data_IF_997323375647
#
_entry.id   IF_997323375647
#
_cell.length_a   1.000
_cell.length_b   1.000
_cell.length_c   1.000
_cell.angle_alpha   90.00
_cell.angle_beta   90.00
_cell.angle_gamma   90.00
#
_symmetry.space_group_name_H-M   'P 1'
#
loop_
_entity.id
_entity.type
_entity.pdbx_description
1 polymer ?
#
# COMPACT_ATOMS: atom_id res chain seq x y z
N UNK A 1 -8.23 -8.34 2.41
CA UNK A 1 -7.68 -9.07 1.28
C UNK A 1 -6.10 -9.31 1.62
N UNK A 2 -5.56 -8.76 1.98
CA UNK A 2 -4.22 -8.93 2.81
C UNK A 2 -3.91 -9.81 3.26
N UNK A 3 -5.00 -10.30 4.93
CA UNK A 3 -4.93 -11.23 5.73
C UNK A 3 -5.44 -12.88 4.31
N UNK A 4 -5.96 -12.45 4.03
CA UNK A 4 -7.10 -13.66 3.20
C UNK A 4 -5.65 -14.48 2.57
N UNK A 5 -4.80 -13.44 1.86
CA UNK A 5 -3.86 -13.87 0.67
C UNK A 5 -2.57 -14.59 1.90
N UNK A 6 -2.76 -13.76 3.25
CA UNK A 6 -1.55 -14.32 4.10
C UNK A 6 -2.11 -16.20 4.45
N UNK A 7 -3.53 -16.35 4.65
CA UNK A 7 -3.95 -17.50 5.11
C UNK A 7 -3.43 -18.50 4.13
N UNK A 8 -3.71 -18.20 2.82
CA UNK A 8 -4.29 -18.61 2.02
C UNK A 8 -2.40 -19.54 1.53
N UNK A 9 -1.39 -18.15 1.71
CA UNK A 9 0.02 -18.73 2.04
C UNK A 9 0.52 -19.70 2.65
N UNK A 10 0.21 -19.22 4.26
CA UNK A 10 0.09 -20.25 5.59
C UNK A 10 -0.29 -21.21 5.31
N UNK A 11 -1.67 -22.28 4.50
CA UNK A 11 -2.14 -23.25 4.18
C UNK A 11 -1.10 -23.92 2.49
N UNK A 12 -0.14 -23.35 2.08
CA UNK A 12 0.69 -23.73 1.01
C UNK A 12 -0.31 -23.65 -0.63
N UNK A 13 -1.37 -22.90 -0.17
CA UNK A 13 -1.98 -22.55 -1.51
C UNK A 13 -1.20 -21.77 -2.44
N UNK A 14 -1.20 -21.55 -2.90
CA UNK A 14 -0.68 -20.32 -4.78
C UNK A 14 -2.05 -19.38 -5.16
N UNK A 15 -1.42 -18.30 -4.80
CA UNK A 15 -2.42 -17.32 -5.47
C UNK A 15 -2.05 -16.37 -6.48
N UNK A 16 -2.94 -16.78 -7.89
CA UNK A 16 -2.92 -16.01 -9.04
C UNK A 16 -2.87 -15.04 -9.27
N UNK A 17 -2.55 -13.96 -10.22
CA UNK A 17 -2.76 -12.50 -10.62
C UNK A 17 -3.40 -12.25 -11.78
N UNK A 18 -4.94 -11.75 -12.03
CA UNK A 18 -5.71 -11.61 -12.93
C UNK A 18 -4.58 -10.44 -13.35
N UNK A 19 -4.50 -10.78 -14.97
CA UNK A 19 -3.58 -9.25 -15.81
C UNK A 19 -4.46 -8.25 -16.37
N UNK A 20 -6.12 -8.67 -16.59
CA UNK A 20 -7.12 -7.64 -16.61
C UNK A 20 -6.73 -6.59 -15.74
N UNK A 21 -6.75 -5.25 -15.96
CA UNK A 21 -6.98 -4.17 -15.68
C UNK A 21 -8.29 -4.17 -14.67
N UNK A 22 -8.46 -3.56 -13.52
CA UNK A 22 -9.63 -2.98 -13.29
C UNK A 22 -9.75 -1.05 -13.00
N UNK A 23 -10.62 -0.69 -13.59
CA UNK A 23 -11.18 0.55 -13.22
C UNK A 23 -11.71 1.00 -11.80
N UNK A 24 -11.15 1.71 -10.90
CA UNK A 24 -11.69 2.19 -9.82
C UNK A 24 -11.55 3.78 -10.28
N UNK A 25 -12.77 4.48 -9.42
CA UNK A 25 -12.47 5.85 -8.96
C UNK A 25 -11.84 6.06 -8.00
N UNK A 26 -11.30 7.37 -8.32
CA UNK A 26 -10.21 7.70 -7.43
C UNK A 26 -10.98 8.41 -6.69
N UNK A 27 -10.59 8.85 -5.32
CA UNK A 27 -11.13 10.13 -4.44
C UNK A 27 -10.74 11.61 -4.68
N UNK A 28 -11.79 12.05 -4.80
CA UNK A 28 -11.72 13.37 -5.97
C UNK A 28 -10.77 14.83 -4.15
N UNK A 29 -11.36 14.24 -2.92
CA UNK A 29 -11.11 15.03 -2.37
C UNK A 29 -10.61 14.39 -1.10
N UNK A 30 -9.57 15.16 -0.55
CA UNK A 30 -8.40 14.96 0.19
C UNK A 30 -8.93 14.22 2.00
N UNK A 31 -10.34 14.69 2.13
CA UNK A 31 -11.14 14.02 3.45
C UNK A 31 -11.38 12.47 3.31
N UNK A 32 -11.69 12.04 1.61
CA UNK A 32 -12.09 10.92 1.51
C UNK A 32 -11.45 10.11 1.01
N UNK A 33 -9.82 10.76 0.93
CA UNK A 33 -8.69 9.89 0.47
C UNK A 33 -8.27 9.41 2.06
N UNK A 34 -8.15 10.18 3.01
CA UNK A 34 -7.49 10.21 4.51
C UNK A 34 -8.33 9.02 4.78
N UNK A 35 -9.57 9.08 5.17
CA UNK A 35 -10.25 7.87 5.27
C UNK A 35 -10.10 7.09 4.64
N UNK A 36 -9.93 6.33 3.44
CA UNK A 36 -10.08 5.73 3.08
C UNK A 36 -8.56 4.65 3.14
N UNK A 37 -7.09 5.77 3.31
CA UNK A 37 -6.28 5.20 3.47
C UNK A 37 -6.22 4.60 4.52
N UNK A 38 -6.78 5.49 5.87
CA UNK A 38 -6.76 5.04 7.66
C UNK A 38 -7.54 3.93 7.40
N UNK A 39 -8.46 3.33 6.78
CA UNK A 39 -9.41 1.97 6.44
C UNK A 39 -7.81 1.11 6.06
N UNK A 40 -7.45 1.12 5.64
CA UNK A 40 -6.16 0.44 4.96
C UNK A 40 -5.42 -0.15 5.28
N UNK A 41 -4.55 0.81 6.08
CA UNK A 41 -3.81 1.03 7.41
C UNK A 41 -4.11 0.33 8.75
N UNK A 42 -5.32 0.54 9.26
CA UNK A 42 -5.71 -0.15 10.21
C UNK A 42 -6.57 -1.43 9.33
N UNK A 43 -6.47 -1.75 8.27
CA UNK A 43 -7.13 -3.25 8.01
C UNK A 43 -5.30 -4.03 8.09
N UNK A 44 -4.48 -3.38 7.49
CA UNK A 44 -2.68 -4.15 7.88
C UNK A 44 -2.44 -4.05 9.30
N UNK A 45 -2.58 -3.13 10.09
CA UNK A 45 -2.54 -3.64 11.01
C UNK A 45 -3.21 -4.41 12.01
N UNK A 46 -4.33 -4.97 11.63
CA UNK A 46 -5.06 -6.03 12.25
C UNK A 46 -4.46 -6.81 11.64
N UNK A 47 -4.63 -7.23 10.39
CA UNK A 47 -3.75 -8.44 9.65
C UNK A 47 -2.18 -8.52 10.31
N UNK A 48 -1.72 -7.67 10.73
CA UNK A 48 -0.28 -7.60 10.99
C UNK A 48 -0.20 -8.34 13.03
N UNK A 49 -1.10 -7.80 14.11
CA UNK A 49 -1.45 -8.15 15.03
C UNK A 49 -2.01 -9.77 15.38
N UNK A 50 -3.04 -9.93 14.06
CA UNK A 50 -3.21 -11.31 14.23
C UNK A 50 -2.33 -12.16 13.67
N UNK A 51 -1.20 -12.41 12.92
CA UNK A 51 -0.39 -13.29 12.50
C UNK A 51 0.27 -13.24 13.35
N UNK A 52 1.17 -12.00 13.84
CA UNK A 52 2.21 -11.93 14.80
C UNK A 52 1.95 -12.29 16.37
N UNK A 53 0.63 -12.55 16.41
CA UNK A 53 -0.18 -13.68 18.35
C UNK A 53 0.90 -14.82 17.70
N UNK A 54 1.48 -15.71 16.88
CA UNK A 54 2.39 -17.04 17.06
C UNK A 54 3.34 -16.77 15.50
N UNK A 55 4.05 -16.04 16.10
CA UNK A 55 5.34 -15.54 14.92
C UNK A 55 6.38 -16.57 14.69
N UNK A 56 6.52 -17.71 15.17
CA UNK A 56 7.20 -18.81 15.05
C UNK A 56 6.47 -19.50 14.69
N UNK A 57 5.25 -20.25 14.57
CA UNK A 57 4.11 -20.47 13.61
C UNK A 57 4.23 -19.94 12.19
N UNK A 58 4.25 -18.66 12.26
CA UNK A 58 3.75 -17.76 10.76
C UNK A 58 5.33 -17.96 10.42
N UNK A 59 6.12 -18.08 10.79
CA UNK A 59 7.58 -18.41 10.15
C UNK A 59 7.61 -20.17 9.45
N UNK A 60 6.89 -20.96 10.39
CA UNK A 60 7.04 -22.30 10.20
C UNK A 60 6.29 -22.89 8.32
N UNK A 61 4.96 -21.87 8.80
CA UNK A 61 3.92 -21.80 7.93
C UNK A 61 4.51 -21.79 6.76
N UNK A 62 4.74 -20.40 6.81
CA UNK A 62 5.70 -19.46 5.37
C UNK A 62 6.71 -19.95 4.64
N UNK A 63 7.43 -20.36 5.79
CA UNK A 63 9.08 -20.78 5.66
C UNK A 63 9.76 -19.33 5.81
N UNK A 64 10.98 -19.27 5.66
CA UNK A 64 11.86 -17.96 4.98
C UNK A 64 11.67 -17.09 4.48
N UNK A 65 11.17 -17.30 3.39
CA UNK A 65 11.03 -16.47 2.47
C UNK A 65 10.15 -15.99 1.88
N UNK A 66 8.84 -17.08 2.76
CA UNK A 66 7.35 -16.14 2.37
C UNK A 66 7.47 -15.20 4.32
N UNK A 67 8.33 -15.44 4.94
CA UNK A 67 8.10 -14.80 6.08
C UNK A 67 9.06 -13.13 5.79
N UNK A 68 9.92 -13.39 5.24
CA UNK A 68 10.95 -12.11 4.79
C UNK A 68 9.72 -11.31 3.87
N UNK A 69 9.03 -11.88 2.96
CA UNK A 69 7.82 -10.90 2.59
C UNK A 69 7.12 -10.83 3.08
N UNK A 70 6.31 -10.97 4.18
CA UNK A 70 5.65 -10.75 4.81
C UNK A 70 5.61 -9.37 5.25
N UNK A 71 6.71 -9.65 6.44
CA UNK A 71 7.56 -8.47 7.17
C UNK A 71 7.97 -7.92 6.36
N UNK A 72 8.64 -7.67 4.78
CA UNK A 72 8.69 -6.49 3.87
C UNK A 72 7.85 -5.84 3.73
N UNK A 73 6.84 -6.45 2.91
CA UNK A 73 5.05 -5.84 2.19
C UNK A 73 4.65 -5.31 3.43
N UNK A 74 4.36 -6.24 4.57
CA UNK A 74 3.15 -5.39 5.93
C UNK A 74 3.52 -4.32 6.69
N UNK A 75 5.03 -5.03 8.05
CA UNK A 75 5.45 -4.76 8.71
C UNK A 75 6.63 -3.28 7.82
N UNK A 76 6.62 -3.42 7.03
CA UNK A 76 8.01 -2.49 6.11
C UNK A 76 7.02 -1.32 5.79
N UNK A 77 6.02 -1.48 5.00
CA UNK A 77 5.02 -0.46 5.00
C UNK A 77 4.52 0.12 6.07
N UNK A 78 3.86 -0.46 7.11
CA UNK A 78 3.32 0.32 8.22
C UNK A 78 4.63 0.93 8.67
N UNK A 79 5.46 0.22 9.08
CA UNK A 79 6.97 1.07 9.76
C UNK A 79 7.53 2.70 9.02
N UNK A 80 7.76 2.14 7.51
CA UNK A 80 8.21 3.60 7.01
C UNK A 80 6.83 4.61 6.64
N UNK A 81 5.76 4.44 6.70
CA UNK A 81 4.53 5.23 7.04
C UNK A 81 4.66 6.08 8.01
N UNK A 82 4.89 5.21 9.47
CA UNK A 82 4.87 5.47 10.58
C UNK A 82 6.18 6.30 11.06
N UNK A 83 7.39 6.14 10.75
CA UNK A 83 8.55 6.72 10.79
C UNK A 83 8.96 7.70 10.14
N UNK A 84 8.86 7.78 8.80
CA UNK A 84 8.70 8.51 8.05
C UNK A 84 8.63 10.24 8.28
N UNK A 85 7.79 10.67 9.41
CA UNK A 85 7.85 12.35 9.32
C UNK A 85 8.72 12.60 10.85
N UNK A 86 8.89 11.20 11.17
CA UNK A 86 10.87 11.27 12.49
C UNK A 86 11.79 11.26 11.22
N UNK A 87 11.92 10.71 10.36
CA UNK A 87 13.05 11.03 9.31
C UNK A 87 13.33 12.34 8.85
N UNK A 88 12.06 13.20 8.64
CA UNK A 88 12.12 14.10 8.13
C UNK A 88 12.75 15.27 9.06
N UNK A 89 12.19 15.01 10.36
CA UNK A 89 12.11 16.03 11.58
C UNK A 89 13.95 16.21 11.71
N UNK A 90 14.14 14.68 12.21
CA UNK A 90 15.53 14.59 12.21
C UNK A 90 16.18 15.14 11.32
N UNK A 91 16.41 14.78 9.99
CA UNK A 91 17.74 14.85 8.95
C UNK A 91 17.18 16.23 9.15
N UNK A 92 16.15 17.17 8.69
CA UNK A 92 15.98 18.92 9.00
C UNK A 92 17.17 18.92 10.21
N UNK A 93 16.50 18.67 11.58
CA UNK A 93 17.37 19.24 12.60
C UNK A 93 18.87 18.55 12.73
N UNK A 94 19.19 17.99 11.81
CA UNK A 94 20.54 17.51 11.87
C UNK A 94 21.53 18.30 11.07
N UNK A 95 20.97 19.10 10.00
CA UNK A 95 21.26 19.92 8.77
C UNK A 95 21.08 21.19 9.55
N UNK A 96 20.28 21.50 10.26
CA UNK A 96 20.24 23.08 10.85
C UNK A 96 21.26 23.18 12.23
N UNK A 97 21.66 21.98 12.67
CA UNK A 97 22.38 21.70 14.35
C UNK A 97 23.99 22.30 13.31
N UNK A 98 23.85 21.29 12.19
CA UNK A 98 25.60 21.33 11.59
C UNK A 98 25.50 22.63 10.77
N UNK A 99 24.94 23.57 10.53
CA UNK A 99 24.89 25.08 10.08
C UNK A 99 25.33 25.54 11.25
N UNK A 100 24.84 25.96 12.16
CA UNK A 100 25.16 26.39 13.08
C UNK A 100 26.08 26.22 14.38
N UNK A 101 26.73 24.81 14.34
CA UNK A 101 27.17 24.35 15.46
C UNK A 101 28.35 23.78 15.08
N UNK A 102 28.92 23.49 14.00
CA UNK A 102 29.46 22.79 12.83
C UNK A 102 29.36 21.29 12.89
N UNK A 103 30.25 20.48 12.00
CA UNK A 103 29.68 19.06 12.32
C UNK A 103 29.37 18.24 13.58
N UNK A 104 28.59 17.54 13.49
CA UNK A 104 28.48 16.49 14.76
C UNK A 104 29.43 14.87 15.03
N UNK A 105 29.37 14.76 16.29
CA UNK A 105 30.16 14.14 16.49
C UNK A 105 30.17 12.84 15.55
N UNK A 106 31.01 11.74 15.65
CA UNK A 106 30.93 10.78 14.31
C UNK A 106 29.68 9.70 14.32
N UNK A 107 29.42 9.32 15.43
CA UNK A 107 28.17 8.90 15.87
C UNK A 107 26.55 9.37 15.51
N UNK A 108 26.32 10.94 15.66
CA UNK A 108 25.54 11.11 15.17
C UNK A 108 25.81 11.52 13.61
N UNK A 109 26.50 11.87 12.59
CA UNK A 109 26.79 11.89 11.72
C UNK A 109 26.88 10.22 10.58
N UNK A 110 26.74 8.68 11.80
CA UNK A 110 26.29 7.92 10.79
C UNK A 110 25.16 7.88 10.90
N UNK A 111 24.57 8.56 11.85
CA UNK A 111 22.76 7.57 12.29
C UNK A 111 22.06 9.06 11.34
N UNK A 112 22.61 10.47 10.91
CA UNK A 112 22.59 11.16 10.29
C UNK A 112 22.22 10.65 8.60
N UNK A 113 23.34 10.45 8.34
CA UNK A 113 23.76 9.13 6.53
C UNK A 113 23.07 8.17 6.68
N UNK A 114 22.12 7.28 7.78
CA UNK A 114 21.71 6.51 7.65
C UNK A 114 20.13 6.66 7.28
N UNK A 115 19.73 7.63 7.89
CA UNK A 115 18.63 8.09 8.02
C UNK A 115 18.21 8.65 6.80
N UNK A 116 18.99 9.58 6.17
CA UNK A 116 19.12 10.25 4.59
C UNK A 116 19.34 9.90 3.80
N UNK A 117 19.88 8.23 4.04
CA UNK A 117 20.21 6.99 2.44
C UNK A 117 18.61 6.45 2.50
N UNK A 118 18.44 6.06 3.91
CA UNK A 118 16.96 5.43 4.00
C UNK A 118 15.87 6.63 2.93
N UNK A 119 15.93 7.58 3.11
CA UNK A 119 14.75 8.67 2.63
C UNK A 119 15.56 8.47 1.31
N UNK A 120 16.32 9.09 0.73
CA UNK A 120 16.46 9.13 -0.73
C UNK A 120 16.68 7.70 -1.38
N UNK A 121 16.39 7.07 -0.76
CA UNK A 121 16.26 5.34 -1.30
C UNK A 121 15.05 5.25 -1.62
N UNK A 122 14.26 5.26 -1.13
CA UNK A 122 12.79 5.34 -0.62
C UNK A 122 12.11 6.30 -1.65
N UNK A 123 12.54 7.40 -2.02
CA UNK A 123 11.97 8.49 -2.60
C UNK A 123 12.69 8.17 -4.00
N UNK A 124 13.84 7.82 -4.64
CA UNK A 124 14.24 7.28 -5.64
C UNK A 124 13.58 5.70 -5.94
N UNK A 125 13.65 4.62 -5.39
CA UNK A 125 12.82 3.64 -5.40
C UNK A 125 11.60 3.58 -5.83
N UNK A 126 10.64 4.39 -5.96
CA UNK A 126 9.51 4.99 -6.23
C UNK A 126 9.20 5.64 -7.16
N UNK A 127 9.99 6.86 -7.18
CA UNK A 127 10.67 7.93 -8.20
C UNK A 127 10.92 6.91 -9.56
N UNK A 128 11.73 5.90 -9.53
CA UNK A 128 12.04 4.88 -10.39
C UNK A 128 10.92 4.05 -11.03
N UNK A 129 10.63 3.26 -10.10
CA UNK A 129 9.26 2.58 -10.57
C UNK A 129 8.18 3.29 -11.01
N UNK A 130 8.09 4.68 -11.34
CA UNK A 130 6.91 5.55 -11.58
C UNK A 130 7.67 5.97 -12.74
N UNK A 131 8.84 5.83 -12.92
CA UNK A 131 9.29 6.91 -14.52
C UNK A 131 9.84 5.56 -15.53
N UNK A 132 9.98 4.19 -14.92
CA UNK A 132 9.77 3.31 -15.74
C UNK A 132 8.00 3.01 -16.25
N UNK A 133 7.05 2.66 -15.30
CA UNK A 133 5.85 2.22 -15.96
C UNK A 133 4.43 3.16 -16.13
N UNK A 134 5.11 4.55 -15.72
CA UNK A 134 4.01 5.42 -16.37
C UNK A 134 4.12 5.74 -17.94
N UNK A 135 5.48 5.91 -19.14
CA UNK A 135 5.19 5.92 -20.06
C UNK A 135 4.49 4.86 -20.63
N UNK A 136 4.57 3.24 -20.65
CA UNK A 136 4.01 2.29 -20.79
C UNK A 136 2.76 2.23 -20.76
N UNK A 137 2.27 3.32 -19.39
CA UNK A 137 0.45 3.13 -19.33
C UNK A 137 0.53 4.77 -20.21
N UNK A 138 1.31 5.35 -21.21
CA UNK A 138 0.26 6.61 -21.54
C UNK A 138 0.60 7.89 -20.80
N UNK A 139 0.96 7.20 -19.75
CA UNK A 139 1.23 8.34 -18.75
C UNK A 139 2.05 9.40 -18.46
N UNK A 140 3.14 9.44 -19.45
CA UNK A 140 4.24 9.93 -19.44
C UNK A 140 4.46 10.91 -18.89
N UNK A 141 3.31 12.21 -19.25
CA UNK A 141 3.41 13.54 -18.81
C UNK A 141 3.09 13.44 -17.34
N UNK A 142 2.81 12.91 -16.63
CA UNK A 142 2.55 12.50 -15.08
C UNK A 142 4.04 12.62 -13.88
N UNK A 143 4.84 12.38 -14.88
CA UNK A 143 6.06 12.16 -14.10
C UNK A 143 6.82 13.64 -13.91
N UNK A 144 6.61 15.03 -13.77
CA UNK A 144 6.23 16.22 -13.18
C UNK A 144 5.28 15.76 -11.87
N UNK A 145 4.74 14.75 -11.46
CA UNK A 145 4.40 15.01 -10.06
C UNK A 145 5.41 14.37 -9.15
N UNK A 146 6.60 14.11 -9.41
CA UNK A 146 7.45 13.23 -8.84
C UNK A 146 7.79 14.05 -7.62
N UNK A 147 8.00 15.29 -7.61
CA UNK A 147 7.99 16.21 -6.88
C UNK A 147 7.21 16.46 -5.73
N UNK A 148 5.70 16.12 -6.25
CA UNK A 148 4.29 15.85 -4.71
C UNK A 148 5.02 14.51 -4.02
N UNK A 149 6.20 13.24 -4.46
CA UNK A 149 6.31 12.29 -3.63
C UNK A 149 6.68 12.37 -1.95
N UNK A 150 7.00 13.31 -1.87
CA UNK A 150 7.59 14.21 0.00
C UNK A 150 5.90 14.18 0.56
N UNK A 151 5.40 14.92 -0.16
CA UNK A 151 4.11 15.03 0.63
C UNK A 151 3.41 14.39 0.35
N UNK A 152 3.03 13.00 -0.38
CA UNK A 152 1.72 12.00 -0.40
C UNK A 152 2.49 10.92 0.93
N UNK A 153 4.11 11.03 0.72
CA UNK A 153 4.12 9.96 2.02
C UNK A 153 3.88 10.72 3.13
N UNK A 154 3.61 12.16 3.36
CA UNK A 154 3.65 13.00 4.56
C UNK A 154 2.12 12.92 4.98
N UNK A 155 1.63 12.54 3.60
CA UNK A 155 -0.26 12.28 3.71
C UNK A 155 -0.36 11.08 4.21
N UNK A 156 0.59 9.80 3.51
CA UNK A 156 -0.11 8.81 4.19
C UNK A 156 0.94 8.10 5.90
N UNK A 157 1.38 9.35 6.21
CA UNK A 157 2.17 9.47 7.69
C UNK A 157 0.39 9.51 8.49
N UNK A 158 0.02 10.47 8.39
CA UNK A 158 -1.46 11.06 8.86
C UNK A 158 -2.10 10.03 8.61
N UNK A 159 -2.60 9.45 7.47
CA UNK A 159 -3.15 8.64 7.64
C UNK A 159 -2.97 7.10 8.40
N UNK A 160 -1.96 6.46 8.33
CA UNK A 160 -1.40 6.06 9.47
C UNK A 160 -1.53 6.13 10.91
N UNK A 161 -0.86 6.90 11.24
CA UNK A 161 -1.20 7.42 12.51
C UNK A 161 -2.68 7.72 13.01
N UNK A 162 -3.94 7.90 12.26
CA UNK A 162 -4.86 8.03 12.62
C UNK A 162 -5.35 6.61 12.24
N UNK A 163 -4.70 5.74 11.83
CA UNK A 163 -5.07 3.80 12.03
C UNK A 163 -4.94 3.34 13.24
N UNK A 164 -3.63 3.83 14.03
CA UNK A 164 -3.14 3.75 14.88
C UNK A 164 -4.14 4.24 16.20
N UNK A 165 -4.70 5.35 15.86
CA UNK A 165 -5.43 6.06 17.11
C UNK A 165 -6.78 5.36 17.26
N UNK A 166 -7.47 5.46 15.91
CA UNK A 166 -8.74 4.33 15.68
C UNK A 166 -8.95 3.09 16.04
N UNK A 167 -7.77 2.27 15.99
CA UNK A 167 -7.11 1.31 16.02
C UNK A 167 -7.28 0.94 17.63
N UNK A 168 -6.85 1.91 18.99
CA UNK A 168 -7.03 1.93 19.82
C UNK A 168 -7.97 2.71 20.52
N UNK A 169 -8.44 3.05 19.70
CA UNK A 169 -10.07 4.06 20.80
C UNK A 169 -11.11 3.56 20.10
N UNK A 170 -11.16 3.03 18.56
CA UNK A 170 -12.47 3.06 18.30
C UNK A 170 -11.93 1.51 17.61
N UNK A 171 -11.49 0.11 18.00
CA UNK A 171 -11.37 -1.15 17.75
C UNK A 171 -12.30 -1.44 16.38
N UNK A 172 -13.98 -1.47 16.63
CA UNK A 172 -14.40 -2.15 15.58
C UNK A 172 -15.42 -1.29 15.00
N UNK A 173 -14.87 -0.21 15.12
CA UNK A 173 -15.57 1.22 13.68
C UNK A 173 -15.25 0.84 12.64
N UNK A 174 -15.73 1.16 11.52
CA UNK A 174 -15.35 0.81 10.31
C UNK A 174 -16.17 1.91 9.57
N UNK A 175 -15.14 2.86 9.08
CA UNK A 175 -15.42 3.51 8.28
C UNK A 175 -15.66 3.51 6.86
N UNK A 176 -17.10 3.45 6.30
CA UNK A 176 -17.37 2.95 5.39
C UNK A 176 -16.71 4.55 4.33
N UNK A 177 -15.80 4.12 3.29
CA UNK A 177 -16.00 5.77 1.89
C UNK A 177 -17.61 5.90 0.68
N UNK A 178 -17.69 6.89 1.47
CA UNK A 178 -19.10 7.01 0.27
C UNK A 178 -18.67 6.71 -1.15
N UNK A 179 -19.03 5.96 -1.42
CA UNK A 179 -19.52 5.72 -3.30
C UNK A 179 -19.92 6.82 -3.58
N UNK A 180 -19.71 7.42 -4.62
CA UNK A 180 -20.55 8.78 -4.90
C UNK A 180 -21.34 8.22 -5.81
N UNK A 181 -22.49 8.16 -5.98
CA UNK A 181 -23.74 7.84 -6.92
C UNK A 181 -23.27 7.75 -8.14
N UNK A 182 -22.54 7.22 -8.80
CA UNK A 182 -21.58 7.06 -9.94
C UNK A 182 -23.05 7.65 -11.09
N UNK A 183 -22.62 8.63 -11.70
CA UNK A 183 -23.62 8.95 -13.36
C UNK A 183 -22.89 7.67 -13.87
N UNK A 184 -23.53 6.49 -14.84
CA UNK A 184 -23.47 5.67 -14.97
C UNK A 184 -22.77 5.92 -16.04
N UNK A 185 -20.86 5.65 -16.15
CA UNK A 185 -19.82 5.64 -17.24
C UNK A 185 -20.63 4.31 -17.95
N UNK A 186 -21.07 4.79 -19.59
CA UNK A 186 -21.76 3.60 -20.02
C UNK A 186 -20.20 3.06 -20.64
N UNK A 187 -20.09 2.01 -20.26
CA UNK A 187 -18.92 1.05 -19.77
C UNK A 187 -18.66 0.53 -22.23
N UNK A 188 -17.52 1.28 -22.20
CA UNK A 188 -17.80 0.86 -23.98
C UNK A 188 -17.77 -0.81 -23.94
N UNK A 189 -18.51 -1.40 -25.00
CA UNK A 189 -18.98 -2.56 -25.17
C UNK A 189 -17.81 -3.66 -25.71
N UNK A 190 -17.72 -4.41 -24.54
CA UNK A 190 -16.44 -5.51 -23.73
C UNK A 190 -16.63 -6.15 -25.99
N UNK A 191 -15.77 -5.50 -26.98
CA UNK A 191 -15.23 -6.52 -28.10
C UNK A 191 -15.03 -8.04 -27.27
N UNK A 192 -15.53 -8.72 -27.03
CA UNK A 192 -15.46 -9.95 -27.28
C UNK A 192 -14.71 -10.74 -28.41
N UNK A 193 -13.09 -10.78 -28.40
CA UNK A 193 -12.76 -11.34 -29.66
C UNK A 193 -13.29 -12.57 -30.36
N UNK A 194 -13.80 -12.66 -31.37
CA UNK A 194 -14.66 -13.69 -31.98
C UNK A 194 -14.58 -15.16 -31.34
N UNK A 195 -16.26 -15.88 -31.81
CA UNK A 195 -15.99 -17.02 -31.38
C UNK A 195 -16.01 -18.42 -30.65
N UNK A 196 -16.92 -17.86 -29.62
CA UNK A 196 -17.14 -19.38 -28.99
C UNK A 196 -18.60 -19.92 -29.02
N UNK A 197 -18.83 -20.63 -30.23
CA UNK A 197 -20.02 -20.99 -30.21
C UNK A 197 -20.80 -21.31 -29.65
N UNK A 198 -22.24 -21.15 -29.00
CA UNK A 198 -23.08 -21.30 -28.55
C UNK A 198 -23.45 -23.00 -28.55
N UNK A 199 -22.70 -23.96 -27.61
CA UNK A 199 -22.94 -24.99 -27.54
C UNK A 199 -24.53 -24.98 -26.33
N UNK A 200 -25.95 -24.78 -27.29
CA UNK A 200 -27.01 -25.32 -26.48
C UNK A 200 -27.10 -26.59 -26.01
N UNK A 201 -26.90 -26.32 -24.81
CA UNK A 201 -27.03 -27.89 -24.51
C UNK A 201 -28.85 -27.52 -23.94
N UNK A 202 -29.80 -28.40 -24.01
CA UNK A 202 -31.06 -28.88 -23.88
C UNK A 202 -31.10 -28.58 -22.70
N UNK A 203 -32.27 -28.44 -21.62
CA UNK A 203 -32.91 -28.72 -20.18
C UNK A 203 -33.56 -29.61 -20.34
N UNK A 204 -33.26 -30.99 -20.16
CA UNK A 204 -34.14 -32.15 -19.94
C UNK A 204 -35.51 -31.29 -19.05
N UNK A 205 -36.68 -31.57 -19.55
CA UNK A 205 -37.93 -31.13 -18.96
C UNK A 205 -38.78 -32.37 -18.34
N UNK A 206 -38.13 -32.94 -17.05
CA UNK A 206 -38.65 -34.07 -16.19
C UNK A 206 -38.43 -33.88 -14.50
N UNK A 207 -39.80 -33.07 -14.11
CA UNK A 207 -40.12 -33.41 -12.88
C UNK A 207 -41.83 -32.67 -12.74
N UNK A 208 -42.56 -33.38 -13.01
CA UNK A 208 -43.93 -33.19 -12.42
C UNK A 208 -43.81 -34.22 -10.99
#
# INVERSE_FOLDING_TARGET
DADLGTRFARYGLCLGTITRPTYEEAPTELSIWVKQRTRWFKGWLQTWFVHMRHPVRLSRDLGLAGTVAFHLMITGMILSALVHPFLIVFVSNALWRAWEFGPASAGNQSLFWLDLSALLLGYFSFGFLAWRTLPVRGLGHLRKLFWTIPVYWMLLSVAAWRAVWHLIRRPHEWEKTPHGSGSSVSQPPIRVPGNVSTVSSPVPDSLT
#
